data_IF_116052843429
#
_entry.id   IF_116052843429
#
_cell.length_a   1.000
_cell.length_b   1.000
_cell.length_c   1.000
_cell.angle_alpha   90.00
_cell.angle_beta   90.00
_cell.angle_gamma   90.00
#
_symmetry.space_group_name_H-M   'P 1'
#
loop_
_entity.id
_entity.type
_entity.pdbx_description
1 polymer ?
#
# COMPACT_ATOMS: atom_id res chain seq x y z
N UNK A 1 -6.22 31.59 -15.08
CA UNK A 1 -5.46 32.23 -14.19
C UNK A 1 -4.05 32.16 -14.90
N UNK A 2 -3.89 31.21 -14.44
CA UNK A 2 -1.93 30.46 -14.93
C UNK A 2 -1.47 30.98 -16.13
N UNK A 3 -2.76 31.27 -17.59
CA UNK A 3 -2.09 31.69 -18.57
C UNK A 3 -1.77 32.68 -18.91
N UNK A 4 -2.18 33.99 -18.39
CA UNK A 4 -1.89 35.58 -18.31
C UNK A 4 -0.58 35.25 -17.75
N UNK A 5 -0.26 34.67 -16.36
CA UNK A 5 1.00 35.09 -15.69
C UNK A 5 2.44 34.27 -16.85
N UNK A 6 2.02 33.31 -17.38
CA UNK A 6 3.19 32.66 -18.22
C UNK A 6 3.02 32.69 -19.96
N UNK A 7 2.33 33.95 -20.10
CA UNK A 7 2.52 35.12 -21.44
C UNK A 7 3.13 35.76 -20.90
N UNK A 8 3.16 36.29 -19.72
CA UNK A 8 3.71 37.58 -19.12
C UNK A 8 5.07 36.79 -19.24
N UNK A 9 5.78 35.74 -19.47
CA UNK A 9 7.51 35.65 -18.84
C UNK A 9 8.25 35.38 -20.60
N UNK A 10 9.24 36.22 -20.30
CA UNK A 10 10.22 36.70 -21.54
C UNK A 10 11.16 35.71 -21.36
N UNK A 11 12.52 35.99 -21.54
CA UNK A 11 13.65 34.77 -21.84
C UNK A 11 13.27 33.48 -22.59
N UNK A 12 14.37 32.76 -22.13
CA UNK A 12 14.71 31.68 -22.98
C UNK A 12 13.31 30.75 -22.98
N UNK A 13 13.19 30.32 -24.60
CA UNK A 13 11.86 29.00 -24.51
C UNK A 13 12.20 27.87 -23.92
N UNK A 14 11.44 27.68 -22.77
CA UNK A 14 11.20 26.41 -22.34
C UNK A 14 11.33 25.26 -23.13
N UNK A 15 12.21 24.35 -22.41
CA UNK A 15 12.59 22.82 -22.94
C UNK A 15 11.44 22.16 -23.36
N UNK A 16 11.21 21.51 -24.53
CA UNK A 16 10.10 20.77 -24.68
C UNK A 16 9.08 19.84 -23.57
N UNK A 17 10.37 19.22 -22.86
CA UNK A 17 9.70 18.58 -21.71
C UNK A 17 9.17 18.85 -20.76
N UNK A 18 9.08 20.27 -20.54
CA UNK A 18 8.49 21.26 -19.76
C UNK A 18 7.51 22.15 -19.96
N UNK A 19 7.04 22.12 -21.38
CA UNK A 19 5.67 22.99 -21.94
C UNK A 19 4.75 22.10 -21.35
N UNK A 20 2.96 22.66 -20.76
CA UNK A 20 1.88 22.36 -20.38
C UNK A 20 1.19 22.83 -22.33
N UNK A 21 0.40 22.37 -21.87
CA UNK A 21 -0.74 22.72 -23.11
C UNK A 21 -1.27 23.70 -23.53
N UNK A 22 -1.29 24.52 -22.52
CA UNK A 22 -1.69 26.26 -23.00
C UNK A 22 -1.56 26.61 -24.11
N UNK A 23 -2.13 27.52 -24.67
CA UNK A 23 -1.66 27.74 -26.46
C UNK A 23 -1.10 29.11 -26.36
N UNK A 24 0.21 28.94 -25.52
CA UNK A 24 0.97 29.94 -25.53
C UNK A 24 2.64 29.82 -25.87
N UNK A 25 3.76 30.13 -26.05
CA UNK A 25 4.93 29.87 -26.22
C UNK A 25 5.71 29.99 -24.66
N UNK A 26 5.69 29.12 -24.11
CA UNK A 26 6.26 28.86 -23.49
C UNK A 26 7.40 29.50 -22.64
N UNK A 27 8.00 30.23 -21.78
CA UNK A 27 9.38 30.59 -21.26
C UNK A 27 9.36 30.43 -20.27
N UNK A 28 10.57 30.29 -19.82
CA UNK A 28 11.61 30.72 -18.54
C UNK A 28 11.82 31.76 -17.55
N UNK A 29 11.27 32.89 -18.10
CA UNK A 29 11.26 33.85 -17.12
C UNK A 29 13.40 34.53 -17.82
N UNK A 30 13.15 35.84 -16.82
CA UNK A 30 12.50 36.34 -16.12
C UNK A 30 11.65 37.44 -16.67
N UNK A 31 10.22 38.02 -16.44
CA UNK A 31 9.60 39.04 -16.41
C UNK A 31 8.80 39.30 -17.70
N UNK A 32 8.38 40.33 -17.59
CA UNK A 32 8.55 41.62 -17.56
C UNK A 32 7.43 42.21 -16.25
N UNK A 33 6.68 41.30 -15.88
CA UNK A 33 5.53 41.54 -14.92
C UNK A 33 5.93 41.03 -13.90
N UNK A 34 5.57 41.82 -12.68
CA UNK A 34 5.75 41.61 -11.56
C UNK A 34 4.76 41.18 -11.01
N UNK A 35 4.45 40.05 -10.19
CA UNK A 35 3.15 39.21 -9.64
C UNK A 35 3.20 39.59 -8.22
N UNK A 36 2.47 40.14 -7.54
CA UNK A 36 2.07 40.79 -6.01
C UNK A 36 1.01 39.13 -5.57
N UNK A 37 1.82 38.63 -4.65
CA UNK A 37 0.90 37.40 -3.99
C UNK A 37 0.67 38.11 -2.78
N UNK A 38 -0.51 37.90 -2.66
CA UNK A 38 -1.04 38.73 -1.17
C UNK A 38 -1.95 37.32 -0.50
N UNK A 39 -1.29 36.66 0.19
CA UNK A 39 -1.62 35.71 1.50
C UNK A 39 -2.10 36.19 2.38
N UNK A 40 -3.44 35.47 2.90
CA UNK A 40 -3.21 35.45 4.36
C UNK A 40 -4.34 34.18 4.82
N UNK A 41 -3.40 33.30 5.35
CA UNK A 41 -3.64 31.88 5.84
C UNK A 41 -4.39 31.92 7.41
N UNK A 42 -5.00 31.13 7.75
CA UNK A 42 -5.38 30.84 9.67
C UNK A 42 -4.93 29.50 9.62
N UNK A 43 -3.85 30.19 10.84
CA UNK A 43 -3.23 29.36 11.54
C UNK A 43 -3.52 28.68 12.55
N UNK A 44 -5.07 28.23 13.18
CA UNK A 44 -5.33 27.95 14.54
C UNK A 44 -5.51 26.50 14.55
N UNK A 45 -5.25 25.52 15.68
CA UNK A 45 -6.12 24.66 16.11
C UNK A 45 -6.75 24.05 16.70
N UNK A 46 -7.57 23.37 15.88
CA UNK A 46 -8.46 22.94 15.65
C UNK A 46 -8.87 21.17 16.10
N UNK A 47 -10.09 20.66 16.82
CA UNK A 47 -10.12 19.42 16.89
C UNK A 47 -10.91 18.90 15.70
N UNK A 48 -10.07 17.41 15.50
CA UNK A 48 -10.17 16.59 14.63
C UNK A 48 -10.85 14.87 15.31
N UNK A 49 -12.21 14.50 14.41
CA UNK A 49 -12.83 13.55 14.79
C UNK A 49 -12.84 12.54 14.46
N UNK A 50 -12.10 11.48 14.62
CA UNK A 50 -11.62 9.99 13.95
C UNK A 50 -13.21 9.58 14.95
N UNK A 51 -13.64 8.63 13.65
CA UNK A 51 -14.61 7.65 14.54
C UNK A 51 -14.21 6.23 14.50
N UNK A 52 -14.19 5.54 15.53
CA UNK A 52 -12.98 3.86 15.22
C UNK A 52 -14.57 3.37 16.03
N UNK A 53 -15.00 2.07 15.34
CA UNK A 53 -15.69 1.28 15.31
C UNK A 53 -14.85 -0.12 15.49
N UNK A 54 -15.04 -1.35 16.92
CA UNK A 54 -14.70 -2.57 17.16
C UNK A 54 -15.65 -3.71 17.25
N UNK A 55 -15.01 -4.40 16.58
CA UNK A 55 -15.77 -5.92 16.41
C UNK A 55 -14.99 -6.94 17.18
N UNK A 56 -14.91 -7.34 18.45
CA UNK A 56 -14.35 -8.22 18.90
C UNK A 56 -13.95 -9.44 18.59
N UNK A 57 -13.08 -9.67 18.27
CA UNK A 57 -12.48 -11.04 17.74
C UNK A 57 -12.77 -12.14 19.01
N UNK A 58 -13.26 -13.67 18.31
CA UNK A 58 -13.78 -14.89 19.11
C UNK A 58 -12.77 -16.00 19.86
N UNK A 59 -11.84 -15.55 19.08
CA UNK A 59 -11.04 -16.97 19.48
C UNK A 59 -9.38 -16.45 19.42
N UNK A 60 -9.36 -15.15 18.38
CA UNK A 60 -7.94 -14.09 18.65
C UNK A 60 -8.13 -12.61 18.89
N UNK A 61 -8.65 -12.12 19.94
CA UNK A 61 -9.10 -10.93 20.02
C UNK A 61 -8.16 -9.97 19.90
N UNK A 62 -6.84 -10.21 20.46
CA UNK A 62 -5.31 -9.64 20.01
C UNK A 62 -4.82 -10.16 19.20
N UNK A 63 -5.38 -10.16 17.71
CA UNK A 63 -5.17 -10.06 16.59
C UNK A 63 -6.25 -9.14 15.87
N UNK A 64 -5.79 -8.03 15.17
CA UNK A 64 -5.94 -6.80 14.81
C UNK A 64 -6.15 -6.89 13.37
N UNK A 65 -8.02 -6.97 12.50
CA UNK A 65 -7.61 -6.09 11.09
C UNK A 65 -8.13 -5.02 11.02
N UNK A 66 -7.57 -3.77 10.85
CA UNK A 66 -7.74 -2.24 10.99
C UNK A 66 -8.02 -2.13 9.09
N UNK A 67 -9.50 -1.62 8.63
CA UNK A 67 -9.76 -0.99 7.57
C UNK A 67 -10.12 0.64 8.28
N UNK A 68 -9.23 1.62 7.28
CA UNK A 68 -9.47 2.64 6.80
C UNK A 68 -9.67 4.05 6.56
N UNK A 69 -10.44 4.70 5.91
CA UNK A 69 -10.65 5.80 5.23
C UNK A 69 -10.92 7.36 5.57
N UNK A 70 -10.29 8.27 4.82
CA UNK A 70 -10.74 9.63 5.81
C UNK A 70 -12.04 10.10 5.53
N UNK A 71 -12.68 11.04 5.83
CA UNK A 71 -14.52 11.51 6.05
C UNK A 71 -13.82 12.87 5.44
N UNK A 72 -12.86 13.53 6.01
CA UNK A 72 -12.50 14.66 5.33
C UNK A 72 -12.32 15.66 3.98
N UNK A 73 -12.74 16.63 3.51
CA UNK A 73 -12.60 17.00 2.11
C UNK A 73 -12.27 18.64 2.30
N UNK A 74 -11.67 18.99 1.04
CA UNK A 74 -11.26 20.12 0.95
C UNK A 74 -13.21 20.66 0.86
N UNK A 75 -13.54 20.19 0.01
CA UNK A 75 -15.10 21.09 -0.57
C UNK A 75 -15.96 20.16 -0.32
N UNK A 76 -16.65 19.66 -1.61
CA UNK A 76 -17.73 18.18 -1.76
C UNK A 76 -17.37 16.61 -1.70
N UNK A 77 -15.86 16.52 -2.40
CA UNK A 77 -14.82 15.61 -1.64
C UNK A 77 -15.76 14.29 -2.27
N UNK A 78 -16.35 14.13 -3.81
CA UNK A 78 -17.40 13.19 -3.99
C UNK A 78 -16.51 11.98 -4.34
N UNK A 79 -15.38 12.11 -4.92
CA UNK A 79 -14.78 10.89 -5.50
C UNK A 79 -13.48 10.86 -3.74
N UNK A 80 -13.08 12.51 -3.82
CA UNK A 80 -12.04 12.10 -2.56
C UNK A 80 -12.37 12.98 -1.23
N UNK A 81 -12.62 11.82 -0.67
CA UNK A 81 -12.92 10.85 0.05
C UNK A 81 -13.91 10.12 0.17
N UNK A 82 -15.39 11.24 0.45
CA UNK A 82 -16.39 10.09 0.32
C UNK A 82 -16.81 8.94 -0.55
N UNK A 83 -16.51 8.36 -1.88
CA UNK A 83 -16.50 7.55 -2.53
C UNK A 83 -15.93 6.37 -1.79
N UNK A 84 -14.97 6.26 -1.15
CA UNK A 84 -14.44 4.66 -0.51
C UNK A 84 -15.01 5.47 0.81
N UNK A 85 -15.47 6.33 1.53
CA UNK A 85 -16.05 6.42 2.92
C UNK A 85 -17.40 5.55 2.72
N UNK A 86 -18.23 6.04 1.77
CA UNK A 86 -19.45 5.32 1.64
C UNK A 86 -18.74 3.56 1.00
N UNK A 87 -17.74 3.04 0.26
CA UNK A 87 -17.74 1.61 0.73
C UNK A 87 -17.31 1.30 1.88
N UNK A 88 -16.72 2.07 3.02
CA UNK A 88 -16.58 1.19 4.18
C UNK A 88 -17.72 1.37 4.93
N UNK A 89 -18.47 2.21 4.60
CA UNK A 89 -20.02 2.23 5.45
C UNK A 89 -20.80 1.06 5.01
N UNK A 90 -20.68 0.82 4.00
CA UNK A 90 -21.37 -0.16 3.62
C UNK A 90 -20.94 -1.78 3.71
N UNK A 91 -19.37 -1.93 3.48
CA UNK A 91 -18.96 -2.94 3.83
C UNK A 91 -18.83 -3.12 5.79
N UNK A 92 -19.50 -2.01 6.18
CA UNK A 92 -19.81 -2.46 7.95
C UNK A 92 -21.13 -2.69 8.16
N UNK A 93 -21.99 -1.78 7.31
CA UNK A 93 -23.04 -3.09 6.93
C UNK A 93 -23.24 -3.63 6.73
N UNK A 94 -22.45 -4.64 5.97
CA UNK A 94 -22.49 -6.18 5.52
C UNK A 94 -21.82 -6.74 6.44
N UNK A 95 -21.24 -6.20 7.39
CA UNK A 95 -20.77 -7.27 8.81
C UNK A 95 -21.51 -7.10 9.72
N UNK A 96 -22.23 -6.00 9.89
CA UNK A 96 -23.31 -6.00 10.97
C UNK A 96 -24.12 -7.07 10.43
N UNK A 97 -24.58 -7.11 9.42
CA UNK A 97 -25.78 -8.09 9.04
C UNK A 97 -25.67 -9.57 9.16
N UNK A 98 -23.73 -9.93 8.79
CA UNK A 98 -23.25 -11.59 9.68
C UNK A 98 -23.64 -11.63 10.83
N UNK A 99 -23.39 -10.44 11.54
CA UNK A 99 -23.17 -10.39 13.05
C UNK A 99 -24.31 -10.77 13.62
N UNK A 100 -25.63 -10.39 12.99
CA UNK A 100 -26.84 -10.60 13.61
C UNK A 100 -27.07 -12.18 13.13
N UNK A 101 -26.79 -12.82 12.17
CA UNK A 101 -26.80 -14.03 11.81
C UNK A 101 -26.12 -14.88 12.75
N UNK A 102 -25.16 -14.38 13.49
CA UNK A 102 -24.80 -15.46 14.19
C UNK A 102 -23.05 -15.62 13.55
N UNK A 103 -22.75 -14.76 12.97
CA UNK A 103 -21.27 -15.09 12.32
C UNK A 103 -20.59 -14.01 13.62
N UNK A 104 -19.36 -14.38 14.02
CA UNK A 104 -18.16 -14.49 14.96
C UNK A 104 -16.83 -14.18 14.45
N UNK A 105 -16.02 -12.63 13.57
CA UNK A 105 -14.98 -13.30 13.61
C UNK A 105 -14.07 -13.83 14.45
N UNK A 106 -13.35 -14.82 14.12
CA UNK A 106 -11.75 -14.76 15.21
C UNK A 106 -10.67 -13.98 16.20
N UNK A 107 -10.56 -13.26 14.56
CA UNK A 107 -9.87 -12.39 14.98
C UNK A 107 -10.75 -10.68 15.02
N UNK A 108 -9.83 -9.78 15.88
CA UNK A 108 -10.77 -8.34 16.21
C UNK A 108 -10.83 -7.20 14.72
N UNK A 109 -11.82 -6.93 14.41
CA UNK A 109 -12.17 -5.79 13.27
C UNK A 109 -11.97 -4.60 13.76
N UNK A 110 -11.03 -3.60 13.39
CA UNK A 110 -11.38 -2.17 13.73
C UNK A 110 -11.57 -1.58 12.30
N UNK A 111 -13.06 -0.83 12.05
CA UNK A 111 -13.15 0.48 11.04
C UNK A 111 -12.67 1.79 11.44
N UNK A 112 -12.38 2.52 10.57
CA UNK A 112 -11.89 3.51 11.21
C UNK A 112 -12.39 4.70 10.09
N UNK A 113 -13.06 5.57 9.95
CA UNK A 113 -13.14 7.03 9.50
C UNK A 113 -12.05 8.21 10.14
N UNK A 114 -11.47 8.55 9.15
CA UNK A 114 -10.16 8.90 9.59
C UNK A 114 -10.61 10.57 9.46
N UNK A 115 -10.16 11.83 10.14
CA UNK A 115 -9.86 12.89 10.30
C UNK A 115 -9.11 13.44 9.96
N UNK A 116 -9.19 15.00 9.20
CA UNK A 116 -7.74 15.56 8.96
C UNK A 116 -6.71 14.81 8.05
N UNK A 117 -7.16 14.07 7.14
CA UNK A 117 -6.00 13.48 6.49
C UNK A 117 -5.50 14.96 5.14
N UNK A 118 -6.16 15.22 4.85
CA UNK A 118 -6.19 16.29 3.58
C UNK A 118 -5.31 17.66 3.79
N UNK A 119 -5.08 17.41 5.67
CA UNK A 119 -4.34 18.31 6.30
C UNK A 119 -2.91 17.96 6.49
N UNK A 120 -2.86 16.53 6.35
CA UNK A 120 -1.20 16.05 6.27
C UNK A 120 -1.78 14.52 7.40
N UNK A 121 -2.59 13.93 6.79
CA UNK A 121 -2.98 12.66 7.69
C UNK A 121 -2.61 12.84 8.84
N UNK A 122 -3.61 13.57 9.52
CA UNK A 122 -3.52 13.91 10.89
C UNK A 122 -4.12 13.05 11.72
N UNK A 123 -5.74 12.96 11.59
CA UNK A 123 -6.39 11.50 12.43
C UNK A 123 -5.59 10.34 12.38
N UNK A 124 -5.32 10.00 11.38
CA UNK A 124 -4.79 8.55 11.33
C UNK A 124 -3.50 8.22 11.86
N UNK A 125 -2.67 9.59 11.82
CA UNK A 125 -0.97 9.57 12.69
C UNK A 125 -1.06 9.49 13.69
N UNK A 126 -1.58 10.88 13.96
CA UNK A 126 -1.98 11.23 16.11
C UNK A 126 -2.88 9.61 16.60
N UNK A 127 -3.64 8.98 16.01
CA UNK A 127 -4.22 7.77 16.48
C UNK A 127 -3.55 6.72 16.28
N UNK A 128 -2.41 6.48 15.49
CA UNK A 128 -1.54 5.59 15.01
C UNK A 128 -0.25 5.50 16.31
N UNK A 129 0.26 6.84 16.14
CA UNK A 129 1.50 7.58 17.40
C UNK A 129 0.72 6.69 19.05
N UNK A 130 -0.61 7.65 19.26
CA UNK A 130 -1.10 7.06 20.61
C UNK A 130 -1.15 5.99 20.84
N UNK A 131 -1.70 4.90 19.80
CA UNK A 131 -1.80 4.00 20.05
C UNK A 131 -0.82 2.45 19.39
N UNK A 132 0.65 3.36 19.45
CA UNK A 132 1.72 2.52 18.38
C UNK A 132 1.89 1.48 19.51
N UNK A 133 1.81 1.33 20.69
CA UNK A 133 2.46 -0.28 21.23
C UNK A 133 1.75 -0.94 20.66
N UNK A 134 0.06 -0.78 20.85
CA UNK A 134 -1.08 -1.95 21.14
C UNK A 134 -0.71 -2.45 19.22
N UNK A 135 -0.88 -1.57 17.97
CA UNK A 135 -0.78 -1.44 16.98
C UNK A 135 0.58 -2.49 17.05
N UNK A 136 1.55 -2.32 17.10
CA UNK A 136 2.87 -3.07 16.59
C UNK A 136 2.68 -4.35 17.21
N UNK A 137 2.15 -4.61 18.38
CA UNK A 137 1.57 -5.99 18.75
C UNK A 137 0.78 -6.87 18.65
N UNK A 138 -0.43 -6.10 17.72
CA UNK A 138 -1.72 -6.71 17.18
C UNK A 138 -2.35 -5.93 16.08
N UNK A 139 -2.02 -5.75 15.30
CA UNK A 139 -1.86 -5.17 14.22
C UNK A 139 -1.89 -6.11 13.22
N UNK A 140 -2.54 -7.17 12.32
CA UNK A 140 -2.76 -7.55 11.61
C UNK A 140 -2.04 -7.45 10.58
N UNK A 141 -2.92 -6.46 9.76
CA UNK A 141 -2.85 -5.52 8.71
C UNK A 141 -3.86 -4.48 8.37
N UNK A 142 -3.34 -3.10 8.19
CA UNK A 142 -4.29 -2.27 7.54
C UNK A 142 -4.51 -2.10 5.83
N UNK A 143 -5.88 -1.97 5.70
CA UNK A 143 -6.12 -1.67 4.71
C UNK A 143 -6.99 -0.03 4.60
N UNK A 144 -6.30 0.23 3.18
CA UNK A 144 -6.74 1.93 2.86
C UNK A 144 -7.48 1.56 1.47
N UNK A 145 -8.80 2.49 1.41
CA UNK A 145 -9.76 2.67 0.44
C UNK A 145 -9.81 4.35 -0.07
N UNK A 146 -9.12 5.33 0.71
CA UNK A 146 -9.57 6.55 0.27
C UNK A 146 -10.75 7.74 -0.50
N UNK A 147 -10.41 7.36 -2.10
CA UNK A 147 -11.29 7.49 -3.33
C UNK A 147 -11.52 6.77 -4.03
N UNK A 148 -12.60 6.16 -4.68
CA UNK A 148 -12.76 5.46 -5.93
C UNK A 148 -13.41 5.51 -6.96
N UNK A 149 -13.17 5.07 -8.46
CA UNK A 149 -13.38 5.76 -9.32
C UNK A 149 -14.09 5.00 -9.90
N UNK A 150 -14.94 5.22 -11.58
CA UNK A 150 -14.82 4.25 -12.26
C UNK A 150 -13.29 3.75 -13.07
N UNK A 151 -13.40 2.81 -13.27
CA UNK A 151 -12.10 1.95 -13.53
C UNK A 151 -11.70 0.53 -13.27
N UNK A 152 -10.34 0.63 -13.21
CA UNK A 152 -9.89 -0.98 -12.67
C UNK A 152 -9.20 -1.00 -11.24
N UNK A 153 -9.12 -2.04 -10.39
CA UNK A 153 -8.54 -1.75 -8.79
C UNK A 153 -7.52 -1.39 -9.13
N UNK A 154 -7.20 -0.86 -8.71
CA UNK A 154 -6.02 -0.02 -8.02
C UNK A 154 -5.29 -0.90 -6.62
N UNK A 155 -4.40 -1.45 -6.87
CA UNK A 155 -4.05 -2.23 -5.21
C UNK A 155 -2.32 -1.92 -4.97
N UNK A 156 -1.86 -1.38 -4.34
CA UNK A 156 -0.46 -1.47 -3.81
C UNK A 156 -0.44 -1.56 -2.33
N UNK A 157 0.73 -1.78 -1.81
CA UNK A 157 0.71 -2.58 -0.64
C UNK A 157 2.38 -3.06 -0.02
N UNK A 158 2.43 -3.97 1.24
CA UNK A 158 3.26 -4.93 1.24
C UNK A 158 3.07 -6.13 0.36
N UNK A 159 4.37 -6.24 -0.53
CA UNK A 159 4.12 -7.07 -1.45
C UNK A 159 3.55 -8.74 -0.06
N UNK A 160 4.04 -8.91 1.05
CA UNK A 160 3.54 -10.32 1.38
C UNK A 160 1.94 -10.49 1.48
N UNK A 161 1.52 -9.38 1.08
CA UNK A 161 -0.19 -9.39 0.39
C UNK A 161 -0.53 -9.41 -0.71
N UNK A 162 0.25 -9.81 -1.88
CA UNK A 162 -0.37 -9.70 -3.08
C UNK A 162 -0.67 -10.81 -3.83
N UNK A 163 -0.19 -12.20 -3.31
CA UNK A 163 -0.92 -13.20 -3.67
C UNK A 163 -1.97 -13.17 -3.20
N UNK A 164 -2.31 -12.99 -1.33
CA UNK A 164 -3.76 -12.70 -1.10
C UNK A 164 -4.44 -11.81 -1.22
N UNK A 165 -4.00 -10.75 -2.22
CA UNK A 165 -5.12 -9.71 -2.57
C UNK A 165 -5.39 -9.95 -4.44
N UNK A 166 -4.29 -10.67 -4.85
CA UNK A 166 -5.21 -11.72 -6.08
C UNK A 166 -6.03 -12.94 -6.18
N UNK A 167 -6.39 -13.43 -5.27
CA UNK A 167 -6.70 -14.12 -4.65
C UNK A 167 -8.50 -13.51 -4.31
N UNK A 168 -8.56 -12.63 -3.88
CA UNK A 168 -9.40 -11.39 -3.18
C UNK A 168 -9.88 -11.23 -4.73
N UNK A 169 -8.87 -10.81 -5.36
CA UNK A 169 -9.81 -10.31 -6.80
C UNK A 169 -10.31 -11.14 -8.03
N UNK A 170 -9.45 -12.28 -7.87
CA UNK A 170 -10.08 -13.46 -9.04
C UNK A 170 -11.51 -14.14 -8.16
N UNK A 171 -12.04 -13.95 -6.78
CA UNK A 171 -13.21 -14.55 -5.92
C UNK A 171 -13.99 -13.14 -5.99
N UNK A 172 -13.98 -12.10 -6.49
CA UNK A 172 -15.37 -10.95 -6.24
C UNK A 172 -15.42 -10.77 -7.79
N UNK A 173 -16.75 -10.24 -8.22
CA UNK A 173 -17.70 -10.08 -9.34
C UNK A 173 -16.81 -8.60 -9.78
N UNK A 174 -16.12 -8.67 -11.10
CA UNK A 174 -15.66 -7.32 -11.43
C UNK A 174 -17.02 -6.14 -11.66
N UNK A 175 -17.11 -5.14 -11.98
CA UNK A 175 -17.96 -3.99 -11.68
C UNK A 175 -17.57 -3.75 -13.42
N UNK A 176 -17.41 -4.48 -14.22
CA UNK A 176 -17.64 -4.44 -15.82
C UNK A 176 -18.51 -5.65 -16.00
N UNK A 177 -18.29 -5.58 -17.54
CA UNK A 177 -18.60 -6.72 -18.06
C UNK A 177 -18.54 -8.07 -18.19
N UNK A 178 -18.98 -8.90 -17.12
CA UNK A 178 -19.02 -10.38 -16.69
C UNK A 178 -17.27 -10.73 -16.45
N UNK A 179 -16.88 -11.74 -15.23
CA UNK A 179 -15.99 -12.04 -14.95
C UNK A 179 -15.86 -11.20 -13.54
N UNK A 180 -14.54 -11.96 -13.01
CA UNK A 180 -13.85 -11.17 -11.53
C UNK A 180 -13.39 -9.89 -11.90
N UNK A 181 -12.91 -9.52 -10.87
CA UNK A 181 -12.19 -8.49 -10.87
C UNK A 181 -10.33 -8.47 -11.15
N UNK A 182 -10.37 -9.46 -11.00
CA UNK A 182 -8.61 -10.23 -11.97
C UNK A 182 -8.99 -10.73 -13.62
N UNK A 183 -9.77 -10.78 -13.80
CA UNK A 183 -10.43 -11.25 -15.43
C UNK A 183 -10.38 -9.39 -15.93
N UNK A 184 -10.70 -8.47 -15.16
CA UNK A 184 -10.79 -7.17 -15.87
C UNK A 184 -9.55 -6.36 -15.97
N UNK A 185 -8.86 -6.88 -14.91
CA UNK A 185 -7.25 -6.06 -14.84
C UNK A 185 -6.55 -7.29 -15.93
N UNK A 186 -6.38 -8.23 -16.36
CA UNK A 186 -6.21 -9.32 -17.04
C UNK A 186 -6.33 -8.60 -18.31
N UNK A 187 -7.20 -8.27 -18.48
CA UNK A 187 -8.38 -7.47 -19.95
C UNK A 187 -7.37 -6.14 -20.00
N UNK A 188 -7.28 -5.67 -19.14
CA UNK A 188 -6.55 -4.59 -19.47
C UNK A 188 -4.89 -4.46 -19.59
N UNK A 189 -4.38 -5.29 -18.96
CA UNK A 189 -3.02 -5.42 -19.22
C UNK A 189 -2.70 -6.15 -20.38
N UNK A 190 -3.26 -6.91 -21.12
CA UNK A 190 -3.33 -7.60 -22.22
C UNK A 190 -3.58 -5.62 -23.51
N UNK A 191 -4.27 -5.13 -23.03
CA UNK A 191 -4.86 -3.92 -24.27
C UNK A 191 -3.68 -3.01 -24.35
N UNK A 192 -3.03 -3.25 -22.99
CA UNK A 192 -1.83 -2.63 -22.80
C UNK A 192 -0.48 -2.90 -23.28
N UNK A 193 -0.34 -4.18 -23.56
CA UNK A 193 0.94 -4.89 -23.46
C UNK A 193 1.45 -4.22 -24.78
N UNK A 194 2.61 -3.67 -24.80
CA UNK A 194 3.90 -3.76 -25.93
C UNK A 194 4.46 -5.05 -26.51
N UNK A 195 3.99 -5.83 -27.32
CA UNK A 195 4.48 -6.54 -28.07
C UNK A 195 4.04 -7.92 -27.58
N UNK A 196 4.73 -9.10 -28.43
CA UNK A 196 4.25 -10.50 -28.41
C UNK A 196 4.94 -11.09 -26.77
N UNK A 197 5.80 -10.78 -26.40
CA UNK A 197 6.98 -11.44 -25.09
C UNK A 197 5.95 -10.71 -23.55
N UNK A 198 5.16 -9.31 -24.21
CA UNK A 198 4.48 -8.96 -22.67
C UNK A 198 2.94 -9.60 -22.59
N UNK A 199 2.50 -9.91 -24.30
CA UNK A 199 1.23 -10.36 -23.82
C UNK A 199 1.85 -12.28 -23.36
N UNK A 200 2.80 -12.76 -23.99
CA UNK A 200 2.93 -14.20 -23.31
C UNK A 200 3.31 -14.28 -21.79
N UNK A 201 3.86 -13.05 -21.31
CA UNK A 201 3.60 -13.46 -19.90
C UNK A 201 2.61 -12.99 -19.39
N UNK A 202 1.81 -12.19 -19.52
CA UNK A 202 0.52 -11.75 -18.82
C UNK A 202 -0.41 -13.07 -18.93
N UNK A 203 -0.45 -13.77 -19.82
CA UNK A 203 -0.82 -15.06 -20.95
C UNK A 203 -0.46 -16.17 -19.59
N UNK A 204 0.52 -16.29 -19.33
CA UNK A 204 0.76 -17.07 -18.74
C UNK A 204 0.97 -17.02 -16.96
N UNK A 205 0.88 -15.80 -16.78
CA UNK A 205 0.56 -15.63 -15.25
C UNK A 205 -0.83 -15.41 -14.53
N UNK A 206 -1.04 -16.07 -13.58
CA UNK A 206 -2.34 -16.11 -12.83
C UNK A 206 -2.12 -15.00 -11.95
N UNK A 207 -1.61 -13.65 -12.11
CA UNK A 207 -1.24 -12.75 -10.54
C UNK A 207 -1.29 -11.53 -11.54
N UNK A 208 -1.50 -10.95 -10.54
CA UNK A 208 -0.72 -9.24 -11.06
C UNK A 208 -0.19 -8.63 -9.87
N UNK A 209 0.64 -8.07 -10.56
CA UNK A 209 1.47 -7.02 -9.35
C UNK A 209 0.87 -6.53 -8.54
N UNK A 210 1.16 -5.65 -7.29
CA UNK A 210 0.44 -4.73 -6.73
C UNK A 210 2.06 -3.63 -7.01
N UNK A 211 1.35 -2.34 -6.51
CA UNK A 211 2.38 -1.27 -6.38
C UNK A 211 2.82 -0.97 -5.03
N UNK A 212 4.27 -0.81 -4.78
CA UNK A 212 4.69 0.09 -3.47
C UNK A 212 3.86 0.94 -3.23
N UNK A 213 4.04 1.00 -1.87
CA UNK A 213 3.34 1.96 -1.21
C UNK A 213 4.44 3.12 -1.21
N UNK A 214 4.25 4.41 -0.81
CA UNK A 214 5.05 5.68 -0.42
C UNK A 214 3.80 6.35 0.40
N UNK A 215 3.53 7.34 0.18
CA UNK A 215 2.88 8.04 1.22
C UNK A 215 1.68 9.18 0.60
N UNK A 216 0.98 9.55 0.87
CA UNK A 216 0.11 10.38 0.65
C UNK A 216 -1.95 9.87 0.53
N UNK A 217 -1.52 8.99 1.24
CA UNK A 217 -3.24 8.48 2.26
C UNK A 217 -3.13 7.50 3.75
N UNK A 218 -3.59 7.44 4.30
CA UNK A 218 -3.79 7.36 5.84
C UNK A 218 -2.85 5.83 6.28
N UNK A 219 -2.31 5.36 5.03
CA UNK A 219 -1.61 4.03 5.06
C UNK A 219 -0.24 4.23 5.64
N UNK A 220 0.14 5.59 5.40
CA UNK A 220 1.59 6.31 5.81
C UNK A 220 2.12 5.73 7.11
N UNK A 221 1.30 6.08 8.34
CA UNK A 221 1.56 5.74 9.79
C UNK A 221 1.30 4.21 10.28
N UNK A 222 0.84 3.48 9.24
CA UNK A 222 0.51 1.91 9.23
C UNK A 222 2.01 1.62 8.91
N UNK A 223 2.14 1.58 7.75
CA UNK A 223 3.24 1.14 7.10
C UNK A 223 4.56 1.70 7.28
N UNK A 224 4.32 2.86 7.31
CA UNK A 224 5.93 3.71 7.30
C UNK A 224 6.59 4.12 8.76
N UNK A 225 6.06 3.57 9.74
CA UNK A 225 5.96 4.12 10.84
C UNK A 225 6.32 3.26 11.70
N UNK A 226 4.64 2.30 11.81
CA UNK A 226 4.44 1.17 12.53
C UNK A 226 5.29 -0.76 11.83
N UNK A 227 5.19 -0.14 10.50
CA UNK A 227 5.92 -1.50 9.88
C UNK A 227 4.54 -2.38 10.11
N UNK A 228 3.79 -2.05 9.61
CA UNK A 228 2.20 -2.75 9.39
C UNK A 228 2.29 -3.06 8.11
N UNK A 229 1.71 -3.86 7.80
CA UNK A 229 1.85 -5.18 6.51
C UNK A 229 0.28 -3.94 5.99
N UNK A 230 0.27 -3.40 5.19
CA UNK A 230 -1.03 -2.90 4.24
C UNK A 230 -1.01 -2.65 2.94
N UNK A 231 -2.00 -2.54 3.11
CA UNK A 231 -2.98 -2.94 1.63
C UNK A 231 -3.59 -1.12 1.14
N UNK A 232 -3.59 -0.39 -0.22
CA UNK A 232 -4.31 0.55 -0.62
C UNK A 232 -5.34 -0.04 -1.43
N UNK A 233 -6.32 0.01 -1.56
CA UNK A 233 -7.59 -0.59 -2.65
C UNK A 233 -8.18 0.58 -2.95
N UNK A 234 -8.53 0.85 -4.35
CA UNK A 234 -9.43 1.44 -5.11
C UNK A 234 -9.83 1.04 -6.26
N UNK A 235 -10.34 1.84 -6.84
CA UNK A 235 -11.37 1.43 -8.53
C UNK A 235 -10.51 2.87 -9.16
N UNK A 236 -9.98 2.79 -10.16
CA UNK A 236 -9.95 4.38 -11.23
C UNK A 236 -9.01 3.88 -12.56
N UNK A 237 -9.00 4.81 -13.20
CA UNK A 237 -8.34 4.84 -14.73
C UNK A 237 -9.11 4.91 -16.06
N UNK A 238 -10.68 5.01 -15.81
CA UNK A 238 -11.41 5.75 -16.68
C UNK A 238 -11.77 7.22 -16.79
N UNK A 239 -10.73 7.63 -16.94
CA UNK A 239 -11.09 9.22 -16.93
C UNK A 239 -11.03 9.27 -15.21
N UNK A 240 -9.86 9.87 -14.63
CA UNK A 240 -9.31 10.04 -13.20
C UNK A 240 -10.51 11.11 -12.95
N UNK A 241 -10.30 11.26 -11.68
CA UNK A 241 -10.50 12.42 -10.95
C UNK A 241 -9.61 13.68 -11.28
N UNK A 242 -8.49 13.78 -11.98
CA UNK A 242 -7.50 14.59 -11.96
C UNK A 242 -8.02 16.19 -12.58
N UNK A 243 -8.73 15.95 -13.39
CA UNK A 243 -9.45 17.33 -13.57
C UNK A 243 -10.02 17.93 -12.75
N UNK A 244 -10.34 17.26 -11.26
CA UNK A 244 -11.74 17.91 -10.56
C UNK A 244 -11.30 17.96 -9.34
N UNK A 245 -9.95 17.08 -9.08
CA UNK A 245 -9.18 16.74 -7.60
C UNK A 245 -9.07 18.13 -7.30
N UNK A 246 -9.10 18.51 -5.70
CA UNK A 246 -9.38 18.88 -4.47
C UNK A 246 -9.85 20.08 -5.09
N UNK A 247 -10.83 20.24 -6.08
CA UNK A 247 -11.78 21.10 -6.34
C UNK A 247 -13.19 21.09 -5.85
N UNK A 248 -13.73 22.34 -6.19
CA UNK A 248 -15.67 22.66 -5.84
C UNK A 248 -16.18 21.46 -7.10
N UNK A 249 -15.09 21.33 -8.25
CA UNK A 249 -16.08 20.54 -9.39
C UNK A 249 -16.23 19.02 -9.24
N UNK A 250 -15.48 18.26 -7.69
CA UNK A 250 -15.58 17.16 -6.78
C UNK A 250 -17.14 17.29 -6.40
N UNK A 251 -17.91 17.68 -7.04
CA UNK A 251 -18.91 16.98 -6.16
C UNK A 251 -19.74 15.83 -7.15
N UNK A 252 -20.95 15.44 -5.82
CA UNK A 252 -21.72 14.18 -6.51
C UNK A 252 -22.43 14.48 -7.70
N UNK A 253 -22.81 15.29 -8.46
CA UNK A 253 -23.18 15.71 -10.11
C UNK A 253 -21.88 15.20 -10.71
N UNK A 254 -20.34 15.64 -10.74
CA UNK A 254 -19.54 15.13 -11.63
C UNK A 254 -19.68 13.40 -11.52
N UNK A 255 -19.35 13.00 -10.03
CA UNK A 255 -19.21 11.62 -10.06
C UNK A 255 -20.34 10.67 -10.04
N UNK A 256 -21.47 11.17 -10.08
CA UNK A 256 -22.74 10.36 -10.95
C UNK A 256 -22.98 10.63 -12.29
N UNK A 257 -22.41 11.55 -13.07
CA UNK A 257 -22.29 11.79 -14.61
C UNK A 257 -21.04 11.30 -15.43
N UNK A 258 -19.86 11.24 -14.79
CA UNK A 258 -19.08 10.96 -15.36
C UNK A 258 -18.31 9.82 -14.57
N UNK A 259 -18.09 9.39 -13.62
CA UNK A 259 -17.19 8.85 -13.12
C UNK A 259 -18.12 7.53 -12.64
N UNK A 260 -18.54 6.73 -11.42
CA UNK A 260 -19.22 6.09 -11.36
C UNK A 260 -21.16 5.83 -11.06
N UNK A 261 -21.85 6.06 -12.33
CA UNK A 261 -22.79 6.13 -12.65
C UNK A 261 -23.71 5.48 -11.77
N UNK A 262 -23.42 4.52 -11.94
CA UNK A 262 -24.61 3.77 -11.43
C UNK A 262 -23.91 2.40 -9.98
N UNK A 263 -22.80 3.26 -9.28
CA UNK A 263 -22.12 3.02 -7.81
C UNK A 263 -21.73 1.67 -8.24
N UNK A 264 -21.60 0.77 -9.57
CA UNK A 264 -21.20 -0.38 -9.45
C UNK A 264 -19.68 -0.79 -9.14
N UNK A 265 -18.86 0.15 -9.22
CA UNK A 265 -17.42 0.31 -8.84
C UNK A 265 -16.80 0.64 -6.74
N UNK A 266 -17.73 1.68 -6.91
CA UNK A 266 -18.18 1.89 -5.44
C UNK A 266 -18.54 0.08 -4.89
N UNK A 267 -19.45 -0.37 -4.94
CA UNK A 267 -20.14 -1.91 -4.78
C UNK A 267 -19.10 -2.88 -4.79
N UNK A 268 -18.11 -2.69 -5.79
CA UNK A 268 -16.96 -3.66 -5.86
C UNK A 268 -15.90 -3.59 -5.47
N UNK A 269 -15.83 -2.22 -4.69
CA UNK A 269 -14.63 -2.05 -3.85
C UNK A 269 -15.53 -2.13 -2.38
N UNK A 270 -16.03 -2.08 -1.63
CA UNK A 270 -17.03 -2.65 -1.00
C UNK A 270 -16.83 -4.16 -1.00
N UNK A 271 -16.94 -4.90 -1.88
CA UNK A 271 -17.07 -6.74 -1.92
C UNK A 271 -15.59 -6.76 -1.90
N UNK A 272 -14.98 -6.25 -2.13
CA UNK A 272 -13.13 -6.50 -2.58
C UNK A 272 -12.91 -6.58 -1.21
N UNK A 273 -12.55 -5.24 -0.34
CA UNK A 273 -11.85 -4.76 1.03
C UNK A 273 -13.42 -5.73 2.12
N UNK A 274 -14.38 -5.88 1.71
CA UNK A 274 -14.82 -7.26 2.85
C UNK A 274 -14.86 -8.03 2.46
N UNK A 275 -14.82 -8.92 1.44
CA UNK A 275 -14.10 -10.12 1.08
C UNK A 275 -12.54 -10.42 1.78
N UNK A 276 -11.81 -9.50 1.59
CA UNK A 276 -10.43 -9.13 1.97
C UNK A 276 -10.39 -9.76 4.08
N UNK A 277 -11.01 -8.42 4.44
CA UNK A 277 -11.79 -8.54 5.96
C UNK A 277 -12.04 -9.55 6.43
N UNK A 278 -13.30 -10.15 5.76
CA UNK A 278 -13.78 -11.63 6.30
C UNK A 278 -12.41 -12.84 6.26
N UNK A 279 -11.89 -12.70 5.32
CA UNK A 279 -10.95 -13.71 5.08
C UNK A 279 -9.51 -13.69 6.30
N UNK A 280 -9.03 -12.60 6.01
CA UNK A 280 -8.09 -11.87 7.30
C UNK A 280 -8.34 -13.05 8.55
N UNK A 281 -10.02 -12.07 9.40
CA UNK A 281 -10.69 -12.09 10.04
C UNK A 281 -10.79 -13.92 10.78
N UNK A 282 -11.35 -14.85 9.33
CA UNK A 282 -11.68 -16.01 9.72
C UNK A 282 -10.41 -16.65 9.53
N UNK A 283 -9.16 -16.50 8.79
CA UNK A 283 -8.12 -17.39 8.46
C UNK A 283 -7.47 -18.21 9.53
N UNK A 284 -7.21 -19.48 9.16
CA UNK A 284 -6.57 -20.60 10.33
C UNK A 284 -5.00 -20.19 10.69
N UNK A 285 -5.05 -20.06 9.30
CA UNK A 285 -3.17 -19.51 9.14
C UNK A 285 -3.75 -18.03 8.05
N UNK A 286 -2.87 -17.31 8.75
CA UNK A 286 -2.55 -15.56 7.63
C UNK A 286 -2.12 -15.79 6.44
N UNK A 287 -2.95 -14.93 5.47
CA UNK A 287 -2.46 -15.45 3.92
C UNK A 287 -1.48 -14.70 3.62
N UNK A 288 0.01 -14.90 4.51
CA UNK A 288 1.33 -14.00 4.47
C UNK A 288 2.17 -15.34 2.85
N UNK A 289 2.56 -14.13 1.54
CA UNK A 289 3.33 -15.07 1.13
C UNK A 289 4.88 -14.36 1.37
N UNK A 290 5.72 -15.18 1.44
CA UNK A 290 7.80 -14.94 1.52
C UNK A 290 8.09 -15.07 0.34
N UNK A 291 7.57 -15.94 -0.68
CA UNK A 291 8.31 -15.86 -2.02
C UNK A 291 8.17 -14.90 -2.96
N UNK A 292 6.92 -14.26 -3.27
CA UNK A 292 7.17 -13.38 -3.97
C UNK A 292 7.61 -11.80 -3.52
N UNK A 293 7.38 -12.01 -2.40
CA UNK A 293 7.97 -11.22 -1.49
C UNK A 293 9.43 -11.16 -1.33
N UNK A 294 9.82 -11.88 -1.65
CA UNK A 294 11.80 -12.14 -1.71
C UNK A 294 12.04 -11.49 -3.31
N UNK A 295 11.31 -12.43 -3.81
CA UNK A 295 11.05 -12.02 -5.22
C UNK A 295 10.83 -10.38 -6.10
N UNK A 296 10.23 -10.05 -5.37
CA UNK A 296 10.10 -8.01 -5.20
C UNK A 296 11.19 -7.82 -4.88
N UNK A 297 11.46 -7.82 -3.79
CA UNK A 297 12.45 -7.02 -3.18
C UNK A 297 14.18 -6.98 -3.97
N UNK A 298 13.65 -8.76 -4.54
CA UNK A 298 15.00 -8.86 -5.33
C UNK A 298 15.18 -7.75 -6.66
N UNK A 299 13.68 -7.83 -7.35
CA UNK A 299 13.87 -6.70 -8.78
C UNK A 299 14.26 -5.28 -8.26
N UNK A 300 13.74 -4.64 -6.79
CA UNK A 300 14.47 -3.24 -6.59
C UNK A 300 15.90 -3.64 -6.40
N UNK A 301 16.27 -4.44 -5.59
CA UNK A 301 17.89 -4.78 -5.49
C UNK A 301 18.74 -4.63 -6.88
N UNK A 302 17.91 -4.74 -8.23
CA UNK A 302 18.19 -4.72 -9.82
C UNK A 302 18.46 -3.32 -10.15
N UNK A 303 17.15 -2.77 -9.81
CA UNK A 303 16.87 -1.40 -9.96
C UNK A 303 18.40 -0.67 -9.46
N UNK A 304 18.52 -0.94 -8.21
CA UNK A 304 20.23 -0.40 -7.13
C UNK A 304 20.76 -0.46 -8.03
N UNK A 305 21.59 -1.45 -8.47
CA UNK A 305 22.27 -1.89 -9.57
C UNK A 305 22.63 -1.02 -10.70
N UNK A 306 21.19 -1.02 -11.35
CA UNK A 306 20.98 -0.05 -12.77
C UNK A 306 21.81 1.12 -12.24
N UNK A 307 21.07 1.58 -11.60
CA UNK A 307 21.09 3.09 -10.84
C UNK A 307 22.61 3.37 -10.31
N UNK A 308 23.65 2.42 -9.58
CA UNK A 308 24.75 2.54 -9.48
C UNK A 308 25.63 2.43 -10.52
N UNK A 309 25.67 1.73 -11.42
CA UNK A 309 26.15 0.96 -12.60
C UNK A 309 26.19 2.56 -13.43
N UNK A 310 24.90 3.51 -13.74
CA UNK A 310 24.88 4.72 -14.69
C UNK A 310 25.70 5.71 -13.45
N UNK A 311 26.23 5.51 -12.54
CA UNK A 311 27.01 6.29 -11.96
C UNK A 311 28.52 6.16 -11.34
N UNK A 312 28.72 5.27 -12.15
CA UNK A 312 30.28 4.57 -12.18
C UNK A 312 30.97 5.16 -13.27
N UNK A 313 30.41 5.44 -14.12
CA UNK A 313 30.90 6.14 -15.31
C UNK A 313 31.55 7.41 -14.90
N UNK A 314 30.79 7.96 -13.55
CA UNK A 314 31.29 9.42 -13.03
C UNK A 314 32.41 9.15 -11.83
N UNK A 315 33.15 8.11 -11.60
CA UNK A 315 33.79 7.77 -10.57
C UNK A 315 33.28 7.45 -9.09
N UNK A 316 32.11 6.85 -9.33
CA UNK A 316 31.19 5.95 -8.06
C UNK A 316 32.35 4.90 -7.46
N UNK A 317 32.23 5.22 -5.86
CA UNK A 317 33.22 3.95 -5.11
C UNK A 317 31.83 2.68 -5.68
N UNK A 318 32.36 1.02 -5.48
CA UNK A 318 32.04 -0.14 -5.06
C UNK A 318 31.04 0.23 -4.65
N UNK A 319 29.91 -0.67 -4.60
CA UNK A 319 28.82 -0.79 -3.80
C UNK A 319 28.36 -2.25 -3.47
N UNK A 320 29.25 -2.80 -2.90
CA UNK A 320 28.78 -4.67 -2.41
C UNK A 320 27.33 -5.05 -2.03
N UNK A 321 26.59 -5.25 -2.91
CA UNK A 321 24.61 -5.57 -2.98
C UNK A 321 24.89 -7.21 -2.29
N UNK A 322 25.96 -7.90 -2.50
CA UNK A 322 26.08 -9.45 -1.81
C UNK A 322 25.53 -10.16 -0.80
N UNK A 323 25.51 -9.16 0.24
CA UNK A 323 25.16 -9.33 1.56
C UNK A 323 23.47 -9.45 1.52
N UNK A 324 22.33 -8.28 0.62
CA UNK A 324 21.16 -8.50 0.63
C UNK A 324 20.84 -9.43 -0.40
N UNK A 325 21.19 -9.92 -1.51
CA UNK A 325 20.89 -10.94 -2.22
C UNK A 325 21.24 -12.33 -1.42
N UNK A 326 22.19 -12.69 -0.71
CA UNK A 326 22.74 -13.72 0.28
C UNK A 326 21.12 -13.83 1.07
N UNK A 327 21.02 -12.59 1.87
CA UNK A 327 19.96 -12.62 2.68
C UNK A 327 18.15 -13.17 2.02
N UNK A 328 18.32 -12.35 1.66
CA UNK A 328 16.94 -12.67 0.06
C UNK A 328 16.79 -14.17 -0.48
N UNK A 329 18.17 -14.98 -0.87
CA UNK A 329 18.28 -16.06 -1.42
C UNK A 329 17.86 -17.42 -0.05
N UNK A 330 18.14 -16.61 1.59
CA UNK A 330 17.20 -17.31 2.61
C UNK A 330 15.89 -17.09 2.41
N UNK A 331 15.62 -15.81 2.35
CA UNK A 331 14.24 -15.43 2.86
C UNK A 331 13.27 -16.15 1.71
N UNK A 332 13.94 -16.35 0.27
CA UNK A 332 12.98 -16.99 -1.08
C UNK A 332 12.92 -18.80 -0.11
N UNK A 333 14.55 -19.39 0.10
CA UNK A 333 14.51 -20.72 0.67
C UNK A 333 13.46 -20.97 1.95
N UNK A 334 13.20 -20.14 2.77
CA UNK A 334 12.27 -20.38 3.95
C UNK A 334 11.01 -19.90 3.86
N UNK A 335 10.45 -19.44 2.70
CA UNK A 335 9.09 -19.06 2.35
C UNK A 335 8.63 -20.12 1.62
N UNK A 336 9.73 -20.85 0.51
CA UNK A 336 9.22 -22.09 0.09
C UNK A 336 9.13 -23.13 0.94
N UNK A 337 9.84 -23.50 1.79
CA UNK A 337 9.13 -24.56 2.82
C UNK A 337 8.22 -24.10 3.68
N UNK A 338 7.78 -23.10 4.23
CA UNK A 338 6.63 -22.13 4.80
C UNK A 338 5.71 -22.74 3.45
N UNK A 339 5.79 -22.38 2.17
CA UNK A 339 4.35 -22.78 1.44
C UNK A 339 4.27 -24.45 1.27
N UNK A 340 5.45 -25.37 1.51
CA UNK A 340 5.07 -26.65 1.20
C UNK A 340 4.41 -27.18 3.02
N UNK A 341 4.84 -26.60 3.51
CA UNK A 341 4.01 -26.88 5.27
C UNK A 341 2.14 -26.10 4.91
N UNK A 342 2.54 -25.19 4.74
CA UNK A 342 0.99 -24.72 4.35
C UNK A 342 0.03 -25.78 4.08
N UNK A 343 0.66 -26.07 2.27
CA UNK A 343 -0.23 -26.44 1.47
C UNK A 343 -0.58 -28.35 2.23
N UNK A 344 0.53 -28.97 2.64
CA UNK A 344 0.56 -29.92 3.91
C UNK A 344 -0.93 -29.55 4.89
N UNK A 345 -0.86 -28.38 5.36
CA UNK A 345 -1.83 -27.97 6.85
C UNK A 345 -3.24 -28.22 6.28
N UNK A 346 -3.63 -27.97 4.72
CA UNK A 346 -4.69 -27.61 4.06
C UNK A 346 -4.97 -29.01 3.95
N UNK A 347 -4.23 -29.54 3.87
CA UNK A 347 -4.76 -31.06 3.27
C UNK A 347 -4.75 -32.02 4.50
N UNK A 348 -4.42 -31.56 5.25
CA UNK A 348 -4.95 -32.32 6.86
C UNK A 348 -6.00 -32.26 7.43
N UNK A 349 -6.85 -33.40 7.78
CA UNK A 349 -8.32 -33.37 8.48
C UNK A 349 -8.39 -32.33 9.17
N UNK A 350 -9.60 -31.76 9.23
CA UNK A 350 -9.84 -30.42 10.11
C UNK A 350 -10.08 -30.34 11.72
N UNK A 351 -9.70 -31.84 12.30
CA UNK A 351 -9.53 -31.92 13.41
C UNK A 351 -7.86 -31.93 13.79
N UNK A 352 -6.79 -31.81 13.19
CA UNK A 352 -5.64 -31.67 13.10
C UNK A 352 -4.77 -30.69 13.67
N UNK A 353 -5.82 -29.06 13.75
CA UNK A 353 -5.54 -28.54 14.43
C UNK A 353 -6.11 -28.01 15.48
N UNK A 354 -7.49 -29.31 15.62
CA UNK A 354 -8.03 -29.32 17.31
C UNK A 354 -7.04 -29.30 18.46
N UNK A 355 -7.26 -28.31 19.25
CA UNK A 355 -6.58 -28.28 20.52
C UNK A 355 -5.28 -27.66 20.32
N UNK A 356 -4.78 -26.84 19.13
CA UNK A 356 -3.60 -26.46 18.70
C UNK A 356 -3.57 -24.86 18.74
N UNK A 357 -5.12 -24.31 19.46
CA UNK A 357 -5.20 -22.61 19.93
C UNK A 357 -3.82 -21.80 20.04
N UNK A 358 -2.69 -22.55 21.05
CA UNK A 358 -1.47 -21.74 21.54
C UNK A 358 -0.57 -21.79 21.08
N UNK A 359 -0.15 -22.46 19.40
CA UNK A 359 0.89 -23.07 18.54
C UNK A 359 0.34 -22.18 17.05
N UNK A 360 -0.98 -22.21 17.26
CA UNK A 360 -1.92 -21.21 16.13
C UNK A 360 -1.87 -19.63 15.94
N UNK A 361 -2.17 -19.57 17.41
CA UNK A 361 -1.60 -18.12 17.79
C UNK A 361 -0.01 -17.52 17.58
N UNK A 362 0.49 -18.34 18.09
CA UNK A 362 2.23 -17.73 17.78
C UNK A 362 2.38 -18.10 16.57
N UNK A 363 1.96 -18.82 15.83
CA UNK A 363 2.54 -18.93 14.18
C UNK A 363 1.55 -17.67 13.54
N UNK A 364 0.56 -17.61 14.11
CA UNK A 364 0.07 -16.16 13.49
C UNK A 364 0.82 -15.08 14.18
N UNK A 365 0.95 -14.72 15.03
CA UNK A 365 1.48 -13.96 15.38
C UNK A 365 3.17 -13.34 14.46
N UNK A 366 3.82 -14.48 14.08
CA UNK A 366 4.96 -14.90 13.65
C UNK A 366 4.69 -14.06 12.08
N UNK A 367 3.53 -14.13 11.76
CA UNK A 367 3.18 -13.88 9.99
C UNK A 367 2.97 -12.75 10.22
N UNK A 368 2.17 -12.11 11.18
CA UNK A 368 1.27 -10.78 10.56
C UNK A 368 2.72 -9.42 11.55
N UNK A 369 3.34 -10.14 12.42
CA UNK A 369 4.33 -9.14 13.02
C UNK A 369 6.10 -9.47 12.00
N UNK A 370 5.64 -9.76 10.75
CA UNK A 370 6.86 -10.14 9.89
C UNK A 370 7.25 -8.78 8.98
N UNK A 371 6.19 -8.17 8.53
CA UNK A 371 6.57 -6.88 8.37
C UNK A 371 7.30 -5.97 9.27
N UNK A 372 7.70 -6.18 10.43
CA UNK A 372 8.10 -5.50 11.35
C UNK A 372 9.76 -6.04 11.58
N UNK A 373 9.79 -6.77 11.13
CA UNK A 373 11.47 -7.34 10.90
C UNK A 373 12.26 -6.09 10.11
N UNK A 374 11.21 -5.81 9.37
CA UNK A 374 11.75 -4.48 8.17
C UNK A 374 12.06 -3.07 8.85
N UNK A 375 12.04 -3.18 9.76
CA UNK A 375 11.72 -1.62 10.77
C UNK A 375 13.52 -0.98 10.90
N UNK A 376 13.37 -0.17 10.82
CA UNK A 376 14.56 0.69 11.43
C UNK A 376 14.59 0.93 12.40
N UNK A 377 15.52 0.71 13.23
CA UNK A 377 15.27 1.33 14.87
C UNK A 377 15.45 2.58 15.01
N UNK A 378 16.49 3.26 14.17
CA UNK A 378 16.57 4.95 14.19
C UNK A 378 15.80 5.63 13.34
N UNK A 379 14.97 5.08 12.34
CA UNK A 379 14.61 5.41 11.09
C UNK A 379 15.27 5.08 9.95
N UNK A 380 14.60 6.72 8.73
CA UNK A 380 15.26 7.19 7.59
C UNK A 380 16.24 8.30 8.15
N UNK A 381 17.29 8.35 7.18
CA UNK A 381 18.24 9.39 7.36
C UNK A 381 17.60 10.69 6.83
N UNK A 382 17.68 11.95 7.37
CA UNK A 382 16.92 13.31 7.24
C UNK A 382 15.64 12.83 7.66
N UNK A 383 15.01 12.00 7.95
CA UNK A 383 13.52 11.72 8.41
C UNK A 383 13.01 10.57 9.26
N UNK A 384 13.83 10.38 10.43
CA UNK A 384 13.49 9.55 11.11
C UNK A 384 12.17 8.96 12.15
N UNK A 385 11.01 9.74 11.46
CA UNK A 385 9.94 8.99 11.50
C UNK A 385 9.15 8.16 10.43
N UNK A 386 9.65 8.04 9.36
CA UNK A 386 9.72 6.62 8.60
C UNK A 386 10.95 5.74 8.84
N UNK A 387 10.50 4.60 9.08
CA UNK A 387 11.09 3.07 9.50
C UNK A 387 11.34 2.37 8.88
N UNK A 388 10.50 2.06 7.83
CA UNK A 388 9.86 0.73 6.87
C UNK A 388 11.83 0.76 6.20
N UNK A 389 12.68 -0.31 6.24
CA UNK A 389 13.39 -0.24 5.13
C UNK A 389 13.53 -0.83 3.81
N UNK A 390 12.49 -1.24 3.29
CA UNK A 390 12.24 -1.27 2.07
C UNK A 390 10.90 -0.56 1.07
N UNK A 391 10.54 0.18 1.95
CA UNK A 391 9.31 1.03 1.59
C UNK A 391 9.46 2.62 2.46
N UNK A 392 9.07 3.83 1.22
CA UNK A 392 8.94 4.85 2.34
C UNK A 392 8.55 5.87 1.08
N UNK A 393 7.92 7.00 1.25
CA UNK A 393 7.40 8.11 0.60
C UNK A 393 9.71 8.54 0.23
N UNK A 394 9.37 9.01 -1.12
CA UNK A 394 11.20 9.74 -1.30
C UNK A 394 11.21 11.29 -0.86
N UNK A 395 12.40 11.58 -0.29
CA UNK A 395 12.68 12.61 0.33
C UNK A 395 12.03 14.03 -0.64
N UNK A 396 12.24 13.74 -1.80
CA UNK A 396 12.07 15.17 -2.85
C UNK A 396 11.19 14.05 -3.88
N UNK A 397 10.55 12.93 -3.70
CA UNK A 397 9.31 12.87 -4.38
C UNK A 397 7.93 13.06 -3.97
N UNK A 398 7.72 13.40 -2.94
CA UNK A 398 6.09 13.77 -2.32
C UNK A 398 5.83 12.73 -1.91
N UNK A 399 4.91 12.42 -2.50
CA UNK A 399 4.12 10.77 -2.23
C UNK A 399 4.76 9.24 -2.57
N UNK A 400 5.48 10.11 -4.05
CA UNK A 400 6.15 8.98 -4.66
C UNK A 400 7.27 7.95 -4.24
N UNK A 401 6.62 6.86 -4.11
CA UNK A 401 7.71 5.93 -2.95
C UNK A 401 9.15 6.10 -3.75
N UNK A 402 9.68 5.74 -2.88
CA UNK A 402 11.37 4.87 -3.11
C UNK A 402 11.32 3.53 -2.32
N UNK A 403 11.80 2.77 -3.05
CA UNK A 403 12.07 1.39 -2.78
C UNK A 403 13.58 1.54 -2.16
N UNK A 404 13.71 0.95 -1.20
CA UNK A 404 15.07 0.58 -0.60
C UNK A 404 16.08 1.92 -0.21
N UNK A 405 14.75 2.83 0.34
CA UNK A 405 15.03 4.22 0.38
C UNK A 405 16.57 4.46 1.27
N UNK A 406 16.92 3.88 2.14
CA UNK A 406 18.68 4.23 2.73
C UNK A 406 19.49 4.24 1.88
N UNK A 407 19.28 2.97 0.98
CA UNK A 407 20.68 2.52 -0.41
C UNK A 407 20.21 3.85 -1.20
N UNK A 408 19.01 3.67 -1.92
CA UNK A 408 18.66 4.46 -3.29
C UNK A 408 18.98 6.20 -2.67
N UNK A 409 18.85 6.69 -1.92
CA UNK A 409 18.37 8.04 -1.88
C UNK A 409 20.57 8.38 -1.49
N UNK A 410 20.91 7.17 -0.66
CA UNK A 410 22.36 7.49 -0.26
C UNK A 410 23.09 7.30 -1.49
N UNK A 411 22.68 6.64 -2.40
CA UNK A 411 23.24 6.80 -4.20
C UNK A 411 22.65 8.27 -4.51
N UNK A 412 21.61 8.66 -4.52
CA UNK A 412 21.28 9.70 -5.36
C UNK A 412 22.13 10.98 -4.85
N UNK A 413 21.67 10.91 -3.76
CA UNK A 413 22.89 12.39 -3.31
C UNK A 413 24.37 11.41 -3.04
N UNK A 414 25.06 10.39 -3.40
CA UNK A 414 26.53 10.58 -3.07
C UNK A 414 26.96 10.45 -1.73
N UNK A 415 25.88 10.04 -0.96
CA UNK A 415 26.54 9.86 0.56
C UNK A 415 26.70 8.51 0.91
N UNK A 416 28.12 7.69 0.13
CA UNK A 416 28.23 5.91 -0.18
C UNK A 416 28.22 5.30 1.22
N UNK A 417 28.53 6.45 2.37
CA UNK A 417 28.89 5.40 3.49
C UNK A 417 27.70 5.28 3.98
N UNK A 418 26.33 6.03 4.24
CA UNK A 418 24.80 5.90 4.28
C UNK A 418 24.48 4.65 3.50
N UNK A 419 24.96 4.27 2.34
CA UNK A 419 24.44 3.59 1.80
C UNK A 419 24.55 2.11 1.58
N UNK A 420 25.90 2.22 1.85
CA UNK A 420 26.90 0.94 2.58
C UNK A 420 26.30 0.41 3.82
N UNK A 421 25.98 1.92 4.95
CA UNK A 421 25.44 1.32 6.10
C UNK A 421 23.94 0.76 6.16
N UNK A 422 23.28 1.02 5.01
CA UNK A 422 21.79 0.51 4.84
C UNK A 422 21.68 -0.91 4.37
N UNK A 423 22.66 -1.46 3.15
CA UNK A 423 23.09 -2.62 2.60
C UNK A 423 22.66 -3.20 4.19
N UNK A 424 23.90 -3.53 5.29
CA UNK A 424 23.93 -3.72 5.92
C UNK A 424 22.47 -4.12 6.81
N UNK A 425 21.96 -2.79 7.36
CA UNK A 425 20.79 -2.98 7.72
C UNK A 425 19.85 -3.72 7.16
N UNK A 426 19.36 -3.17 5.82
CA UNK A 426 18.36 -4.40 5.13
C UNK A 426 18.69 -5.78 5.20
N UNK A 427 20.05 -6.47 5.05
CA UNK A 427 20.56 -7.74 4.65
C UNK A 427 19.84 -8.46 6.26
N UNK A 428 20.64 -7.35 7.63
CA UNK A 428 20.22 -7.73 8.79
C UNK A 428 18.95 -8.12 8.92
N UNK A 429 17.58 -7.19 8.48
CA UNK A 429 16.43 -7.10 8.17
C UNK A 429 15.79 -8.72 7.67
N UNK A 430 16.38 -9.09 6.67
CA UNK A 430 16.06 -9.46 5.94
C UNK A 430 16.41 -11.15 6.31
N UNK A 431 17.11 -11.21 6.76
CA UNK A 431 17.85 -12.03 7.20
C UNK A 431 16.97 -12.67 8.91
N UNK A 432 16.49 -11.81 9.41
CA UNK A 432 16.00 -12.20 11.10
C UNK A 432 14.42 -12.05 10.16
N UNK A 433 14.11 -11.64 9.14
CA UNK A 433 12.36 -12.00 8.59
C UNK A 433 12.73 -13.31 8.08
N UNK A 434 13.73 -14.01 7.85
CA UNK A 434 13.91 -15.44 7.03
C UNK A 434 14.00 -16.34 8.34
N UNK A 435 14.53 -15.87 9.67
CA UNK A 435 14.31 -16.98 10.43
C UNK A 435 13.10 -17.08 11.54
N UNK A 436 12.61 -16.04 11.20
CA UNK A 436 10.96 -15.63 11.79
C UNK A 436 10.18 -16.89 10.53
N UNK A 437 10.01 -16.74 9.72
CA UNK A 437 9.65 -17.71 8.60
C UNK A 437 9.74 -19.26 8.77
N UNK A 438 11.25 -19.33 9.56
CA UNK A 438 11.58 -21.19 9.51
C UNK A 438 10.73 -21.12 11.16
N UNK A 439 10.93 -20.23 11.94
CA UNK A 439 10.10 -20.79 13.04
C UNK A 439 8.65 -20.58 12.68
N UNK A 440 7.77 -19.97 12.16
CA UNK A 440 6.49 -20.09 11.61
C UNK A 440 6.70 -21.44 10.90
N UNK A 441 7.12 -21.69 9.85
CA UNK A 441 7.24 -23.43 9.37
C UNK A 441 7.18 -24.50 10.40
N UNK A 442 8.44 -24.36 11.50
CA UNK A 442 8.56 -25.03 12.59
C UNK A 442 6.87 -25.12 13.39
N UNK A 443 6.55 -24.11 13.70
CA UNK A 443 4.87 -23.93 14.42
C UNK A 443 3.98 -24.75 13.65
N UNK A 444 3.92 -24.78 12.27
CA UNK A 444 2.79 -24.74 11.34
C UNK A 444 2.93 -26.69 11.18
N UNK A 445 4.49 -27.42 11.54
CA UNK A 445 4.76 -28.55 11.22
C UNK A 445 4.00 -29.29 12.44
N UNK A 446 4.13 -28.44 13.68
CA UNK A 446 3.23 -29.37 14.96
C UNK A 446 1.90 -28.71 15.35
N UNK A 447 1.39 -28.01 14.02
CA UNK A 447 -0.21 -27.92 14.03
C UNK A 447 -0.62 -28.87 13.11
N UNK A 448 0.33 -29.25 11.92
CA UNK A 448 -0.10 -30.28 11.15
C UNK A 448 -0.11 -31.85 11.68
N UNK A 449 0.56 -32.27 13.04
CA UNK A 449 0.60 -33.54 13.54
C UNK A 449 1.61 -34.73 13.33
#
# INVERSE_FOLDING_TARGET
DAQPLLEALEGPVAPEDWRGALPITYHVGPGPAEVHMKLAFDWQTRPLYNVVVRIDGSEFPDQWIVHGNHHDAWVAGAADPTSGNVALMETARGLAELLQQGWQPKRTIILSAWDGEEWGLLGSTEWGEKHAEELRANAVAYINTDGSNKGWLSAGGSHSLQQFINEVARDVPGPRDGGSVRDELRARRLDQAEGDDAIAEIEASETFPISALGSGSDYTVFLDHLTVASLNLSFSGDGSSGGVYHSKYDSFDWYTTYSDVDFVHTRALSQTVGTAILRLADATVLPFNFVDYAETIGSYVEEIDTLHDSLAEDGAPDLDLEPIRAALGRLETAGGAYELALARLDGADAGAAAGRGDDLAELNRLLYTSERALASPVGLPRRDWFKHLVYAPGLYTGYGVKTLPGIREGIEESEWAEAEAFVTHVADALDTLADQVNEATILMHRVAG
#
